data_IF_402095426911
#
_entry.id   IF_402095426911
#
_cell.length_a   1.000
_cell.length_b   1.000
_cell.length_c   1.000
_cell.angle_alpha   90.00
_cell.angle_beta   90.00
_cell.angle_gamma   90.00
#
_symmetry.space_group_name_H-M   'P 1'
#
loop_
_entity.id
_entity.type
_entity.pdbx_description
1 polymer ?
#
# COMPACT_ATOMS: atom_id res chain seq x y z
N UNK A 1 -8.98 1.91 -1.63
CA UNK A 1 -8.49 1.38 -2.44
C UNK A 1 -10.03 0.07 -3.42
N UNK A 2 -10.31 0.54 -4.28
CA UNK A 2 -11.67 -0.29 -4.45
C UNK A 2 -12.82 -0.69 -3.14
N UNK A 3 -13.46 0.69 -2.61
CA UNK A 3 -14.17 0.93 -1.55
C UNK A 3 -13.49 0.26 -0.50
N UNK A 4 -11.91 -0.48 -0.01
CA UNK A 4 -11.80 -0.91 1.24
C UNK A 4 -10.71 0.15 1.58
N UNK A 5 -11.00 0.35 2.82
CA UNK A 5 -9.95 0.84 4.00
C UNK A 5 -8.47 0.11 3.75
N UNK A 6 -7.23 0.56 3.30
CA UNK A 6 -5.87 -0.55 3.10
C UNK A 6 -4.72 -0.30 4.59
N UNK A 7 -5.67 1.50 4.89
CA UNK A 7 -4.20 1.86 6.14
C UNK A 7 -4.82 2.87 6.39
N UNK A 8 -4.93 2.83 8.27
CA UNK A 8 -5.95 4.08 8.75
C UNK A 8 -4.59 4.67 10.03
N UNK A 9 -3.97 6.19 10.21
CA UNK A 9 -3.26 6.43 10.99
C UNK A 9 -3.35 7.24 10.99
N UNK A 10 -2.74 8.52 12.32
CA UNK A 10 -2.40 9.82 12.54
C UNK A 10 -1.42 10.11 11.11
N UNK A 11 -1.96 11.27 11.05
CA UNK A 11 -1.01 12.03 9.05
C UNK A 11 0.28 11.53 9.63
N UNK A 12 0.96 12.13 10.33
CA UNK A 12 2.53 11.73 10.52
C UNK A 12 3.02 10.67 10.81
N UNK A 13 1.87 9.49 11.54
CA UNK A 13 2.88 8.27 11.04
C UNK A 13 2.07 7.64 9.72
N UNK A 14 1.41 7.96 8.97
CA UNK A 14 1.34 7.55 7.64
C UNK A 14 2.67 8.55 6.50
N UNK A 15 2.52 9.93 6.84
CA UNK A 15 3.69 10.11 5.91
C UNK A 15 5.52 9.75 6.49
N UNK A 16 5.44 9.28 7.46
CA UNK A 16 6.83 9.11 8.38
C UNK A 16 7.09 7.23 7.99
N UNK A 17 6.00 6.37 8.38
CA UNK A 17 6.20 4.80 8.61
C UNK A 17 4.88 4.23 7.46
N UNK A 18 4.68 4.69 6.16
CA UNK A 18 3.61 3.90 5.96
C UNK A 18 3.87 2.48 5.29
N UNK A 19 2.72 1.61 6.21
CA UNK A 19 3.15 0.25 6.23
C UNK A 19 1.99 -0.47 5.01
N UNK A 20 1.34 -0.07 4.35
CA UNK A 20 0.92 -0.70 3.36
C UNK A 20 1.13 -0.69 2.09
N UNK A 21 1.52 -1.65 0.74
CA UNK A 21 2.51 -1.18 0.01
C UNK A 21 1.96 0.02 -0.98
N UNK A 22 0.59 -0.54 -1.09
CA UNK A 22 -0.38 0.95 -1.85
C UNK A 22 -0.10 2.23 -1.20
N UNK A 23 -0.09 2.52 -0.05
CA UNK A 23 0.38 3.78 0.77
C UNK A 23 1.33 4.02 0.99
N UNK A 24 2.45 3.32 0.80
CA UNK A 24 3.95 3.64 0.66
C UNK A 24 4.28 4.17 -0.83
N UNK A 25 3.63 2.97 -2.02
CA UNK A 25 3.74 3.61 -3.21
C UNK A 25 3.27 5.12 -3.45
N UNK A 26 1.88 5.36 -2.78
CA UNK A 26 1.67 6.72 -2.94
C UNK A 26 2.53 7.75 -2.55
N UNK A 27 2.97 7.71 -0.96
CA UNK A 27 3.77 8.76 -0.94
C UNK A 27 5.33 8.88 -1.91
N UNK A 28 5.68 7.86 -2.29
CA UNK A 28 6.83 7.63 -2.96
C UNK A 28 6.22 8.75 -4.48
N UNK A 29 4.98 8.65 -4.67
CA UNK A 29 4.58 9.44 -6.33
C UNK A 29 4.60 10.94 -5.51
N UNK A 30 4.92 11.64 -4.44
CA UNK A 30 5.06 12.70 -4.45
C UNK A 30 5.89 13.20 -4.79
N UNK A 31 5.48 14.54 -5.71
CA UNK A 31 6.98 15.24 -6.28
C UNK A 31 7.08 16.23 -5.04
N UNK A 32 8.42 15.89 -4.28
CA UNK A 32 8.81 16.91 -3.61
C UNK A 32 9.82 18.22 -4.23
N UNK A 33 9.30 19.33 -3.37
CA UNK A 33 10.19 20.50 -4.16
C UNK A 33 11.65 20.39 -3.79
N UNK A 34 12.34 20.17 -4.63
CA UNK A 34 13.94 20.01 -4.58
C UNK A 34 14.41 19.04 -4.50
N UNK A 35 13.65 17.55 -4.51
CA UNK A 35 13.52 16.27 -4.90
C UNK A 35 14.52 16.08 -6.17
N UNK A 36 14.16 16.86 -7.05
CA UNK A 36 14.43 16.80 -8.59
C UNK A 36 16.24 17.15 -9.09
N UNK A 37 16.46 17.87 -7.95
CA UNK A 37 17.92 18.71 -8.11
C UNK A 37 19.32 17.89 -8.23
N UNK A 38 19.04 16.93 -7.25
CA UNK A 38 20.31 16.42 -6.89
C UNK A 38 20.37 14.91 -7.59
N UNK A 39 19.63 14.49 -8.00
CA UNK A 39 19.50 13.35 -8.93
C UNK A 39 18.56 13.54 -10.32
N UNK A 40 19.70 13.78 -11.56
CA UNK A 40 18.83 14.57 -12.79
C UNK A 40 17.90 13.42 -13.13
N UNK A 41 16.97 13.99 -13.59
CA UNK A 41 15.66 12.92 -14.18
C UNK A 41 15.20 11.83 -13.49
N UNK A 42 15.12 11.35 -12.10
CA UNK A 42 14.92 9.90 -11.90
C UNK A 42 13.69 10.05 -12.13
N UNK A 43 12.66 8.63 -12.77
CA UNK A 43 11.15 9.25 -12.58
C UNK A 43 10.80 9.10 -11.30
N UNK A 44 9.68 9.34 -11.16
CA UNK A 44 8.83 9.08 -9.91
C UNK A 44 8.68 7.37 -9.96
N UNK A 45 8.86 7.44 -8.47
CA UNK A 45 8.32 5.83 -8.18
C UNK A 45 6.47 5.89 -8.71
N UNK A 46 6.39 4.97 -9.76
CA UNK A 46 5.02 4.46 -9.95
C UNK A 46 4.63 3.34 -9.41
N UNK A 47 3.28 3.10 -8.78
CA UNK A 47 2.46 1.91 -8.29
C UNK A 47 2.30 1.03 -9.80
N UNK A 48 2.71 0.25 -10.14
CA UNK A 48 2.49 -0.57 -11.61
C UNK A 48 0.78 -1.15 -11.86
N UNK A 49 0.83 -1.33 -13.32
CA UNK A 49 -0.40 -1.65 -13.68
C UNK A 49 -1.35 -0.83 -13.60
N UNK A 50 -2.96 -1.21 -14.10
CA UNK A 50 -4.31 -0.55 -13.96
C UNK A 50 -4.80 -0.49 -12.89
N UNK A 51 -5.70 0.58 -12.31
CA UNK A 51 -6.86 -0.14 -11.31
C UNK A 51 -7.90 -0.86 -11.99
N UNK A 52 -8.02 -2.20 -11.27
CA UNK A 52 -9.29 -2.75 -11.93
C UNK A 52 -10.88 -2.36 -11.87
N UNK A 53 -11.41 -2.61 -12.79
CA UNK A 53 -12.85 -2.19 -12.48
C UNK A 53 -13.61 -2.76 -11.85
N UNK A 54 -14.55 -1.86 -10.83
CA UNK A 54 -15.41 -2.43 -9.63
C UNK A 54 -16.01 -3.42 -10.19
N UNK A 55 -15.94 -4.13 -11.37
CA UNK A 55 -16.83 -5.04 -11.71
C UNK A 55 -16.05 -6.87 -11.67
N UNK A 56 -14.61 -6.09 -11.63
CA UNK A 56 -13.79 -7.59 -11.85
C UNK A 56 -12.45 -6.92 -10.54
N UNK A 57 -13.31 -7.70 -9.48
CA UNK A 57 -12.79 -7.09 -8.13
C UNK A 57 -11.73 -8.44 -7.86
N UNK A 58 -10.56 -8.61 -7.54
CA UNK A 58 -9.26 -9.43 -7.40
C UNK A 58 -9.95 -10.24 -6.19
N UNK A 59 -9.90 -11.37 -6.26
CA UNK A 59 -9.99 -12.73 -5.06
C UNK A 59 -9.08 -11.90 -3.75
N UNK A 60 -9.07 -12.21 -2.87
CA UNK A 60 -8.18 -11.98 -1.45
C UNK A 60 -8.13 -10.44 -1.35
N UNK A 61 -6.89 -10.32 -0.99
CA UNK A 61 -6.60 -8.75 -0.96
C UNK A 61 -6.48 -7.87 -2.57
N UNK A 62 -7.74 -7.21 -2.64
CA UNK A 62 -8.00 -6.28 -3.92
C UNK A 62 -6.88 -5.18 -4.44
N UNK A 63 -5.87 -5.37 -3.99
CA UNK A 63 -4.51 -4.64 -4.07
C UNK A 63 -3.59 -5.69 -4.80
N UNK A 64 -3.53 -7.36 -4.68
CA UNK A 64 -2.72 -8.14 -4.77
C UNK A 64 -1.77 -7.75 -6.17
N UNK A 65 -2.83 -7.61 -7.44
CA UNK A 65 -2.40 -7.55 -9.01
C UNK A 65 -1.34 -6.53 -8.73
N UNK A 66 -1.04 -5.46 -7.97
CA UNK A 66 -0.27 -4.36 -8.33
C UNK A 66 0.61 -4.53 -7.14
N UNK A 67 0.49 -5.01 -6.11
CA UNK A 67 1.29 -5.47 -5.32
C UNK A 67 2.40 -6.01 -4.89
N UNK A 68 3.77 -5.35 -4.76
CA UNK A 68 4.93 -5.52 -5.49
C UNK A 68 5.78 -6.76 -4.24
N UNK A 69 4.86 -6.54 -3.07
CA UNK A 69 5.15 -7.82 -2.09
C UNK A 69 4.34 -8.48 -1.39
N UNK A 70 3.35 -9.42 -2.63
CA UNK A 70 2.51 -9.84 -2.81
C UNK A 70 2.64 -11.31 -2.50
N UNK A 71 2.22 -11.98 -1.11
CA UNK A 71 2.33 -13.48 -0.97
C UNK A 71 1.47 -14.20 -1.45
N UNK A 72 1.33 -15.56 -0.86
CA UNK A 72 0.28 -16.27 -1.76
C UNK A 72 -1.03 -16.30 -1.30
N UNK A 73 -0.82 -16.63 0.16
CA UNK A 73 -2.38 -15.58 0.90
C UNK A 73 -3.00 -14.36 0.68
N UNK A 74 -2.57 -13.68 -0.20
CA UNK A 74 -2.81 -12.70 -0.60
C UNK A 74 -4.24 -12.77 -1.75
N UNK A 75 -3.74 -13.95 -3.04
CA UNK A 75 -4.71 -14.13 -3.43
C UNK A 75 -6.08 -14.85 -3.27
N UNK A 76 -5.48 -15.74 -1.80
CA UNK A 76 -7.14 -16.60 -1.70
C UNK A 76 -7.69 -15.50 -0.14
N UNK A 77 -6.97 -15.17 0.53
CA UNK A 77 -7.65 -14.26 1.79
C UNK A 77 -7.47 -12.65 1.44
N UNK A 78 -8.57 -11.78 1.82
CA UNK A 78 -8.49 -10.78 1.73
C UNK A 78 -8.10 -10.36 3.53
N UNK A 79 -6.83 -9.31 3.45
CA UNK A 79 -6.85 -9.24 5.05
C UNK A 79 -7.57 -8.52 5.49
N UNK A 80 -8.10 -9.02 7.13
CA UNK A 80 -8.78 -7.90 7.43
C UNK A 80 -8.16 -6.73 8.08
N UNK A 81 -8.72 -5.82 8.45
CA UNK A 81 -8.04 -4.29 8.84
C UNK A 81 -7.53 -4.57 10.28
N UNK A 82 -6.23 -4.72 10.68
CA UNK A 82 -5.78 -4.68 12.37
C UNK A 82 -5.02 -3.65 12.41
N UNK A 83 -5.02 -3.68 13.47
CA UNK A 83 -3.94 -2.42 14.31
C UNK A 83 -2.29 -3.41 14.63
N UNK A 84 -1.37 -2.53 13.84
CA UNK A 84 -0.30 -3.02 14.31
C UNK A 84 0.77 -2.74 14.90
N UNK A 85 0.31 -1.28 15.39
CA UNK A 85 1.35 -0.22 15.90
C UNK A 85 -0.06 0.72 16.78
N UNK A 86 0.07 1.24 18.19
CA UNK A 86 -0.98 2.39 18.43
C UNK A 86 -1.32 3.57 17.09
N UNK A 87 -2.89 3.06 17.09
CA UNK A 87 -3.64 3.95 16.30
C UNK A 87 -3.29 3.34 14.97
N UNK A 88 -2.30 2.71 14.59
CA UNK A 88 -1.77 2.74 13.05
C UNK A 88 -2.40 1.06 13.02
N UNK A 89 -3.42 1.45 12.01
CA UNK A 89 -4.32 0.18 11.14
C UNK A 89 -4.07 -0.19 9.86
N UNK A 90 -4.02 -1.70 9.38
CA UNK A 90 -3.56 -2.03 8.36
C UNK A 90 -4.14 -3.58 7.70
N UNK A 91 -4.52 -3.66 6.23
CA UNK A 91 -5.56 -4.50 5.82
C UNK A 91 -4.06 -5.17 5.17
N UNK A 92 -3.15 -5.66 5.72
CA UNK A 92 -2.12 -6.79 4.66
C UNK A 92 -1.21 -7.39 5.61
N UNK A 93 -1.51 -8.64 4.66
CA UNK A 93 -0.90 -9.40 5.27
C UNK A 93 0.93 -9.90 5.57
N UNK A 94 1.35 -8.95 4.63
CA UNK A 94 3.07 -7.97 4.79
C UNK A 94 3.13 -7.59 6.18
N UNK A 95 2.46 -6.05 6.39
CA UNK A 95 2.33 -5.52 7.73
C UNK A 95 1.98 -6.57 8.78
N UNK A 96 1.24 -7.18 8.85
CA UNK A 96 0.66 -7.58 10.16
C UNK A 96 1.64 -8.93 10.86
N UNK A 97 3.22 -9.08 10.05
CA UNK A 97 4.08 -10.12 10.81
C UNK A 97 3.29 -11.18 10.56
N UNK A 98 4.68 -12.50 10.35
CA UNK A 98 4.07 -13.60 10.51
C UNK A 98 3.18 -14.36 11.67
N UNK A 99 2.66 -13.66 12.35
CA UNK A 99 1.84 -14.41 13.01
C UNK A 99 0.61 -15.55 12.77
N UNK A 100 1.20 -15.99 11.88
CA UNK A 100 0.16 -17.59 11.74
C UNK A 100 1.65 -19.00 11.81
#
# INVERSE_FOLDING_TARGET
>A
YLGRVMEDAPVDTIFENPAHPYTRGLINSIPFPGRKRTIGRAPLDEIPGVVPGLTDIPSGCVFNPRCRMRKNICTQVAPELMEIEDKHWVACWVAHGENQ
#
